data_IF_614682977098
#
_entry.id   IF_614682977098
#
_cell.length_a   1.000
_cell.length_b   1.000
_cell.length_c   1.000
_cell.angle_alpha   90.00
_cell.angle_beta   90.00
_cell.angle_gamma   90.00
#
_symmetry.space_group_name_H-M   'P 1'
#
loop_
_entity.id
_entity.type
_entity.pdbx_description
1 polymer ?
#
# COMPACT_ATOMS: atom_id res chain seq x y z
N UNK A 1 17.48 -3.52 5.71
CA UNK A 1 18.27 -4.98 5.43
C UNK A 1 18.35 -4.93 7.45
N UNK A 2 19.64 -4.25 8.01
CA UNK A 2 19.78 -4.00 9.21
C UNK A 2 18.61 -4.65 9.56
N UNK A 3 18.13 -3.38 10.05
CA UNK A 3 16.73 -3.41 10.84
C UNK A 3 15.65 -4.93 10.62
N UNK A 4 15.63 -5.80 9.52
CA UNK A 4 14.99 -6.77 9.48
C UNK A 4 15.61 -7.84 10.40
N UNK A 5 17.30 -7.79 10.05
CA UNK A 5 18.05 -8.75 10.36
C UNK A 5 18.31 -8.81 12.14
N UNK A 6 18.00 -7.49 13.00
CA UNK A 6 17.86 -7.32 13.98
C UNK A 6 16.65 -7.52 14.71
N UNK A 7 15.29 -7.70 13.99
CA UNK A 7 14.03 -8.10 14.86
C UNK A 7 14.31 -9.40 14.46
N UNK A 8 14.92 -10.12 13.17
CA UNK A 8 14.62 -12.05 13.39
C UNK A 8 15.87 -11.82 14.32
N UNK A 9 16.91 -11.41 15.11
CA UNK A 9 17.60 -12.16 16.05
C UNK A 9 16.79 -12.12 17.10
N UNK A 10 16.44 -11.00 17.75
CA UNK A 10 15.58 -10.26 18.73
C UNK A 10 14.57 -12.49 19.11
N UNK A 11 13.63 -12.37 17.67
CA UNK A 11 12.82 -13.20 17.57
C UNK A 11 13.78 -14.59 17.75
N UNK A 12 14.66 -14.94 17.45
CA UNK A 12 15.53 -15.97 17.52
C UNK A 12 15.55 -16.25 19.04
N UNK A 13 16.50 -15.31 19.75
CA UNK A 13 16.95 -15.49 21.12
C UNK A 13 15.77 -15.38 22.18
N UNK A 14 14.68 -15.09 21.75
CA UNK A 14 13.02 -15.03 22.57
C UNK A 14 12.80 -16.89 22.73
N UNK A 15 13.26 -17.11 21.10
CA UNK A 15 12.47 -18.53 21.00
C UNK A 15 13.67 -19.46 21.72
N UNK A 16 15.05 -19.44 21.97
CA UNK A 16 16.09 -19.77 22.35
C UNK A 16 15.64 -20.01 24.06
N UNK A 17 15.37 -18.90 24.32
CA UNK A 17 15.57 -18.73 26.08
C UNK A 17 14.04 -19.09 26.68
N UNK A 18 12.87 -19.30 26.11
CA UNK A 18 11.95 -20.05 25.79
C UNK A 18 11.56 -21.42 25.66
N UNK A 19 13.18 -22.14 25.60
CA UNK A 19 13.52 -23.40 25.58
C UNK A 19 14.47 -23.60 26.56
N UNK A 20 14.55 -22.82 26.87
CA UNK A 20 15.64 -22.98 28.52
C UNK A 20 17.38 -22.67 27.96
N UNK A 21 17.23 -22.69 26.48
CA UNK A 21 18.73 -22.93 26.27
C UNK A 21 19.40 -21.94 26.34
N UNK A 22 19.24 -20.88 26.86
CA UNK A 22 19.56 -19.68 27.39
C UNK A 22 18.53 -18.75 28.31
N UNK A 23 19.68 -18.04 29.56
CA UNK A 23 18.90 -17.95 30.66
C UNK A 23 18.45 -16.37 30.69
N UNK A 24 18.59 -15.36 29.56
CA UNK A 24 17.94 -14.15 29.53
C UNK A 24 18.30 -13.57 28.48
N UNK A 25 17.35 -13.62 27.54
CA UNK A 25 17.64 -12.63 26.29
C UNK A 25 17.88 -11.69 26.49
N UNK A 26 19.44 -10.97 26.04
CA UNK A 26 20.47 -9.67 26.43
C UNK A 26 19.63 -8.78 25.16
N UNK A 27 18.82 -9.38 24.11
CA UNK A 27 18.27 -7.90 23.65
C UNK A 27 16.95 -7.33 24.10
N UNK A 28 16.43 -8.19 25.01
CA UNK A 28 15.26 -7.53 25.45
C UNK A 28 15.61 -6.22 26.77
N UNK A 29 17.11 -5.80 26.90
CA UNK A 29 17.27 -5.03 27.67
C UNK A 29 17.53 -3.78 27.02
N UNK A 30 17.56 -4.26 25.33
CA UNK A 30 18.19 -2.73 24.60
C UNK A 30 17.05 -1.73 24.54
N UNK A 31 16.48 -1.30 25.10
CA UNK A 31 15.22 -0.22 25.42
C UNK A 31 15.26 0.99 24.95
N UNK A 32 14.91 1.48 23.58
CA UNK A 32 15.12 2.82 23.55
C UNK A 32 14.21 3.91 24.66
N UNK A 33 15.43 4.77 25.33
CA UNK A 33 14.27 5.28 26.11
C UNK A 33 13.12 6.15 25.59
N UNK A 34 12.34 6.78 26.00
CA UNK A 34 11.13 7.34 26.15
C UNK A 34 11.56 8.61 25.69
N UNK A 35 12.65 9.64 26.44
CA UNK A 35 13.36 10.26 25.69
C UNK A 35 13.94 10.75 24.58
N UNK A 36 14.35 9.34 24.44
CA UNK A 36 15.38 9.43 22.93
C UNK A 36 14.25 9.60 21.88
N UNK A 37 13.58 9.16 21.73
CA UNK A 37 12.26 8.85 20.80
C UNK A 37 11.80 10.04 21.16
N UNK A 38 11.39 10.76 22.06
CA UNK A 38 10.81 12.24 22.24
C UNK A 38 11.51 13.13 21.00
N UNK A 39 13.06 13.20 21.23
CA UNK A 39 14.24 14.35 21.02
C UNK A 39 14.15 13.50 19.63
N UNK A 40 14.55 12.59 18.44
CA UNK A 40 14.03 12.38 17.83
C UNK A 40 12.78 12.96 17.09
N UNK A 41 11.51 12.17 17.57
CA UNK A 41 10.62 13.02 16.70
C UNK A 41 10.45 14.73 16.62
N UNK A 42 11.20 15.52 17.59
CA UNK A 42 11.35 16.48 17.70
C UNK A 42 12.14 17.44 17.01
N UNK A 43 12.94 16.64 16.58
CA UNK A 43 14.30 16.82 15.73
C UNK A 43 13.89 16.29 13.86
N UNK A 44 12.87 15.46 13.80
CA UNK A 44 12.73 15.04 12.77
C UNK A 44 11.69 16.13 11.78
N UNK A 45 12.05 16.22 10.51
CA UNK A 45 11.31 17.43 9.89
C UNK A 45 9.78 17.44 9.53
N UNK A 46 8.94 18.41 9.89
CA UNK A 46 7.48 18.44 9.77
C UNK A 46 6.93 18.25 8.64
N UNK A 47 7.19 16.98 7.93
CA UNK A 47 6.15 17.13 6.77
C UNK A 47 4.85 18.20 6.16
N UNK A 48 5.46 19.10 5.95
CA UNK A 48 3.82 20.15 5.17
C UNK A 48 2.56 19.47 4.45
N UNK A 49 1.74 19.09 5.31
CA UNK A 49 0.71 18.22 4.05
C UNK A 49 0.05 18.85 2.79
N UNK A 50 0.14 18.63 1.99
CA UNK A 50 -0.10 19.57 0.37
C UNK A 50 -1.46 19.95 1.19
N UNK A 51 -1.42 20.67 0.37
CA UNK A 51 -2.69 22.06 0.24
C UNK A 51 -3.76 21.76 -0.67
N UNK A 52 -5.38 21.66 -0.73
CA UNK A 52 -6.33 21.21 -1.88
C UNK A 52 -5.77 21.47 -3.07
N UNK A 53 -5.32 22.83 -3.24
CA UNK A 53 -4.32 23.15 -5.04
C UNK A 53 -3.46 22.47 -5.33
N UNK A 54 -2.67 21.86 -4.70
CA UNK A 54 -1.69 20.89 -4.87
C UNK A 54 -1.95 19.51 -5.31
N UNK A 55 -2.88 19.43 -4.11
CA UNK A 55 -3.78 18.19 -4.58
C UNK A 55 -4.70 17.98 -6.08
N UNK A 56 -5.32 19.07 -5.88
CA UNK A 56 -5.83 19.43 -7.45
C UNK A 56 -4.84 19.04 -8.57
N UNK A 57 -3.59 19.76 -8.33
CA UNK A 57 -3.10 19.71 -9.48
C UNK A 57 -2.53 18.66 -9.44
N UNK A 58 -2.12 17.81 -8.86
CA UNK A 58 -1.90 16.56 -9.06
C UNK A 58 -2.33 15.33 -9.41
N UNK A 59 -4.10 15.39 -8.77
CA UNK A 59 -4.90 14.58 -10.02
C UNK A 59 -4.87 14.94 -10.91
N UNK A 60 -4.82 16.20 -11.81
CA UNK A 60 -4.96 16.45 -12.94
C UNK A 60 -3.84 16.15 -13.82
N UNK A 61 -2.86 16.04 -13.44
CA UNK A 61 -1.30 15.76 -13.84
C UNK A 61 -1.40 14.27 -14.02
N UNK A 62 -2.16 13.28 -13.26
CA UNK A 62 -2.24 12.20 -13.53
C UNK A 62 -3.21 11.50 -14.51
N UNK A 63 -4.40 12.65 -15.36
CA UNK A 63 -5.14 12.07 -15.97
C UNK A 63 -4.43 12.07 -17.17
N UNK A 64 -4.44 10.15 -17.43
CA UNK A 64 -3.85 9.53 -18.35
C UNK A 64 -2.68 8.91 -18.06
N UNK A 65 -2.12 9.21 -16.77
CA UNK A 65 -1.21 8.05 -16.51
C UNK A 65 -1.52 6.61 -16.01
N UNK A 66 -0.69 5.76 -16.26
CA UNK A 66 -0.59 4.54 -16.27
C UNK A 66 -0.96 3.73 -14.52
N UNK A 67 -0.53 4.70 -13.81
CA UNK A 67 -0.01 5.05 -12.39
C UNK A 67 -1.05 5.68 -11.40
N UNK A 68 -2.32 4.82 -11.96
CA UNK A 68 -3.70 5.52 -11.65
C UNK A 68 -4.17 5.11 -10.07
N UNK A 69 -3.80 4.44 -9.77
CA UNK A 69 -4.09 3.96 -8.31
C UNK A 69 -3.98 5.27 -7.10
N UNK A 70 -2.51 5.82 -7.36
CA UNK A 70 -2.82 7.08 -6.50
C UNK A 70 -3.62 7.80 -6.38
N UNK A 71 -4.48 8.54 -6.65
CA UNK A 71 -5.87 9.21 -6.05
C UNK A 71 -6.42 8.78 -5.01
N UNK A 72 -6.45 7.21 -4.83
CA UNK A 72 -6.93 6.26 -3.85
C UNK A 72 -5.92 6.90 -2.48
N UNK A 73 -4.79 6.97 -2.38
CA UNK A 73 -3.87 7.47 -1.41
C UNK A 73 -4.19 8.94 -0.95
N UNK A 74 -5.10 9.55 -1.62
CA UNK A 74 -5.79 10.48 -0.87
C UNK A 74 -7.28 10.32 0.45
N UNK A 75 -7.83 9.03 0.53
CA UNK A 75 -8.59 8.77 1.11
C UNK A 75 -7.74 8.16 2.20
N UNK A 76 -6.60 7.81 2.86
CA UNK A 76 -5.76 7.62 3.55
C UNK A 76 -5.38 5.98 3.96
N UNK A 77 -5.60 5.26 2.01
CA UNK A 77 -5.37 3.78 2.19
C UNK A 77 -3.89 3.72 2.39
N UNK A 78 -3.64 2.85 2.93
CA UNK A 78 -2.06 2.02 3.03
C UNK A 78 -1.33 1.88 1.18
N UNK A 79 -0.23 2.04 1.01
CA UNK A 79 0.23 1.72 -0.22
C UNK A 79 -0.35 0.28 -0.63
N UNK A 80 -0.34 -0.82 0.13
CA UNK A 80 -0.71 -2.21 0.33
C UNK A 80 -2.43 -2.16 -0.46
N UNK A 81 -3.01 -1.62 0.26
CA UNK A 81 -4.40 -1.03 -0.05
C UNK A 81 -4.52 -0.30 -1.21
N UNK A 82 -3.72 0.33 -1.92
CA UNK A 82 -4.01 1.05 -2.80
C UNK A 82 -3.94 -0.15 -4.35
N UNK A 83 -3.11 -0.75 -4.06
CA UNK A 83 -2.15 -1.61 -5.29
C UNK A 83 -3.23 -2.64 -5.01
N UNK A 84 -4.25 -3.34 -4.06
CA UNK A 84 -4.69 -4.21 -4.04
C UNK A 84 -6.40 -4.88 -4.80
N UNK A 85 -7.00 -3.39 -4.72
CA UNK A 85 -8.51 -3.64 -4.82
C UNK A 85 -8.75 -4.15 -6.79
N UNK A 86 -9.36 -4.83 -7.15
CA UNK A 86 -10.06 -4.84 -8.26
C UNK A 86 -11.11 -4.23 -8.95
N UNK A 87 -12.10 -4.40 -10.12
CA UNK A 87 -12.60 -3.17 -10.27
C UNK A 87 -13.92 -3.61 -9.84
N UNK A 88 -13.79 -5.38 -9.48
CA UNK A 88 -15.36 -5.94 -8.60
C UNK A 88 -15.45 -5.04 -7.22
N UNK A 89 -13.90 -4.38 -6.49
CA UNK A 89 -14.61 -4.07 -5.35
C UNK A 89 -14.77 -2.58 -5.65
N UNK A 90 -14.94 -1.91 -6.39
CA UNK A 90 -15.20 -0.64 -6.75
C UNK A 90 -16.78 -0.52 -7.93
N UNK A 91 -17.68 0.23 -6.43
CA UNK A 91 -18.61 0.90 -7.31
C UNK A 91 -18.95 2.02 -7.68
N UNK A 92 -18.97 2.12 -9.03
CA UNK A 92 -18.43 3.87 -9.15
C UNK A 92 -20.14 4.72 -9.60
N UNK A 93 -21.03 3.38 -9.51
CA UNK A 93 -22.46 4.13 -9.25
C UNK A 93 -22.77 4.26 -7.61
N UNK A 94 -22.91 3.46 -7.06
CA UNK A 94 -22.67 3.72 -5.52
C UNK A 94 -22.26 4.30 -5.01
N UNK A 95 -20.63 5.19 -5.64
CA UNK A 95 -19.40 5.32 -5.17
C UNK A 95 -19.30 4.99 -3.80
N UNK A 96 -18.50 3.40 -3.81
CA UNK A 96 -18.09 3.15 -2.67
C UNK A 96 -16.90 1.84 -3.25
N UNK A 97 -16.27 2.15 -2.41
CA UNK A 97 -15.15 1.29 -2.49
C UNK A 97 -14.97 0.25 -1.68
N UNK A 98 -14.66 -1.27 -1.68
CA UNK A 98 -14.73 -2.32 -0.73
C UNK A 98 -12.72 -2.25 -0.46
N UNK A 99 -12.65 -2.34 0.06
CA UNK A 99 -11.25 -2.83 0.97
C UNK A 99 -11.08 -4.00 1.28
N UNK A 100 -10.88 -5.61 0.52
CA UNK A 100 -11.22 -6.68 0.94
C UNK A 100 -9.65 -7.02 0.92
N UNK A 101 -8.72 -6.75 -0.12
CA UNK A 101 -7.50 -7.15 -0.55
C UNK A 101 -6.26 -6.29 0.07
N UNK A 102 -5.42 -6.96 0.54
CA UNK A 102 -3.78 -6.03 0.42
C UNK A 102 -2.72 -6.65 -0.55
N UNK A 103 -2.27 -6.17 -1.08
CA UNK A 103 -1.27 -6.48 -1.61
C UNK A 103 0.12 -5.96 -1.80
N UNK A 104 1.24 -6.98 -1.23
CA UNK A 104 2.67 -6.14 -0.65
C UNK A 104 3.69 -6.91 -1.33
N UNK A 105 4.42 -6.30 -1.61
CA UNK A 105 5.91 -7.21 -2.73
C UNK A 105 6.77 -7.46 -1.85
N UNK A 106 6.99 -8.80 -1.20
CA UNK A 106 8.17 -9.29 -0.25
C UNK A 106 9.62 -9.27 -1.07
N UNK A 107 10.28 -8.66 -0.86
CA UNK A 107 11.74 -8.94 -1.88
C UNK A 107 11.75 -8.27 -3.36
N UNK A 108 12.42 -8.74 -4.16
CA UNK A 108 12.33 -8.24 -5.47
C UNK A 108 11.45 -8.65 -6.33
N UNK A 109 10.91 -9.49 -6.21
CA UNK A 109 9.84 -10.24 -7.05
C UNK A 109 8.63 -11.00 -6.69
N UNK A 110 8.44 -10.99 -5.20
CA UNK A 110 6.76 -11.87 -4.87
C UNK A 110 6.33 -11.35 -4.59
N UNK A 111 4.90 -11.08 -5.35
CA UNK A 111 3.95 -10.59 -4.65
C UNK A 111 3.08 -10.81 -4.09
N UNK A 112 2.73 -10.84 -2.63
CA UNK A 112 2.03 -11.69 -1.84
C UNK A 112 0.65 -10.94 -1.78
N UNK A 113 -0.61 -11.05 -2.03
CA UNK A 113 -1.72 -10.94 -1.85
C UNK A 113 -1.87 -11.45 -0.66
N UNK A 114 -2.66 -11.02 0.46
CA UNK A 114 -3.01 -11.44 1.32
C UNK A 114 -4.20 -11.07 1.67
N UNK A 115 -5.85 -11.26 2.31
CA UNK A 115 -6.73 -11.05 2.10
C UNK A 115 -6.46 -10.36 3.50
N UNK A 116 -7.49 -9.35 3.95
CA UNK A 116 -7.21 -8.52 5.45
C UNK A 116 -7.37 -9.40 6.21
N UNK A 117 -5.65 -9.55 7.21
CA UNK A 117 -5.36 -10.32 8.10
C UNK A 117 -6.73 -10.62 9.15
N UNK A 118 -7.83 -10.14 9.00
CA UNK A 118 -9.12 -10.06 10.06
C UNK A 118 -10.35 -9.36 9.10
N UNK A 119 -11.06 -10.04 9.37
CA UNK A 119 -12.71 -9.53 8.84
C UNK A 119 -12.82 -8.14 10.03
N UNK A 120 -12.04 -7.95 10.63
CA UNK A 120 -11.68 -5.96 11.18
C UNK A 120 -11.52 -5.27 10.08
N UNK A 121 -10.56 -5.61 8.80
CA UNK A 121 -9.77 -5.00 7.57
C UNK A 121 -10.28 -4.65 6.98
N UNK A 122 -11.93 -5.16 6.44
CA UNK A 122 -12.95 -4.82 5.75
C UNK A 122 -13.72 -3.93 5.67
N UNK A 123 -13.65 -3.25 5.00
CA UNK A 123 -14.47 -1.47 4.96
C UNK A 123 -14.78 -1.01 3.78
N UNK A 124 -15.93 -0.52 3.51
CA UNK A 124 -16.52 0.35 2.39
C UNK A 124 -15.89 1.53 3.07
N UNK A 125 -15.44 2.47 1.73
CA UNK A 125 -15.46 3.87 1.89
C UNK A 125 -16.11 4.76 0.89
N UNK A 126 -16.98 5.44 1.05
CA UNK A 126 -17.48 6.76 0.43
C UNK A 126 -15.96 7.12 -0.86
N UNK A 127 -16.50 7.20 -1.95
CA UNK A 127 -15.08 7.57 -3.21
C UNK A 127 -16.14 9.35 -3.61
N UNK A 128 -15.05 10.01 -2.88
CA UNK A 128 -15.44 11.29 -3.47
C UNK A 128 -15.43 11.75 -4.91
N UNK A 129 -16.24 12.38 -5.42
CA UNK A 129 -16.60 12.55 -6.86
C UNK A 129 -15.05 12.64 -7.47
N UNK A 130 -14.01 13.91 -7.09
CA UNK A 130 -12.82 13.80 -7.95
C UNK A 130 -12.50 12.10 -7.77
N UNK A 131 -12.53 11.77 -6.88
CA UNK A 131 -11.57 10.38 -6.83
C UNK A 131 -12.38 9.44 -8.01
N UNK A 132 -13.74 9.34 -8.06
CA UNK A 132 -14.49 8.23 -8.93
C UNK A 132 -14.57 9.37 -10.54
N UNK A 133 -14.35 10.97 -10.82
CA UNK A 133 -14.52 11.00 -12.41
C UNK A 133 -13.10 10.53 -12.77
N UNK A 134 -11.53 10.06 -11.56
CA UNK A 134 -10.50 9.88 -12.31
C UNK A 134 -10.83 8.38 -12.85
N UNK A 135 -11.23 7.60 -11.56
CA UNK A 135 -11.05 6.05 -11.64
C UNK A 135 -12.07 5.68 -12.92
N UNK A 136 -13.11 6.95 -13.74
CA UNK A 136 -13.89 6.52 -14.74
C UNK A 136 -13.06 6.49 -15.55
N UNK A 137 -12.13 7.54 -15.99
CA UNK A 137 -11.35 8.06 -16.68
C UNK A 137 -10.21 6.98 -17.15
N UNK A 138 -9.84 6.13 -16.33
CA UNK A 138 -8.95 5.17 -16.16
C UNK A 138 -9.53 3.57 -16.65
N UNK A 139 -11.02 3.41 -16.62
CA UNK A 139 -11.21 2.38 -16.67
C UNK A 139 -11.54 2.53 -18.62
N UNK A 140 -11.59 3.81 -19.12
CA UNK A 140 -11.86 4.13 -20.66
C UNK A 140 -10.61 3.72 -20.99
N UNK A 141 -9.22 4.27 -20.18
CA UNK A 141 -7.91 3.94 -20.51
C UNK A 141 -7.52 2.96 -20.76
N UNK A 142 -7.96 2.00 -19.82
CA UNK A 142 -7.82 0.80 -19.70
C UNK A 142 -8.51 -0.30 -20.74
N UNK A 143 -9.39 0.41 -20.85
CA UNK A 143 -10.06 -0.97 -21.96
C UNK A 143 -9.55 -0.43 -23.59
N UNK A 144 -9.10 0.96 -24.13
CA UNK A 144 -8.40 1.41 -25.19
C UNK A 144 -7.26 0.42 -24.91
N UNK A 145 -6.50 0.30 -24.07
CA UNK A 145 -5.19 -0.53 -23.79
C UNK A 145 -5.52 -1.87 -23.81
N UNK A 146 -6.61 -2.70 -23.35
CA UNK A 146 -6.96 -3.81 -23.59
C UNK A 146 -7.47 -4.15 -25.31
N UNK A 147 -7.78 -3.31 -26.14
CA UNK A 147 -7.99 -3.23 -27.49
C UNK A 147 -6.55 -3.77 -28.17
N UNK A 148 -5.83 -2.25 -28.19
CA UNK A 148 -4.62 -2.11 -28.65
C UNK A 148 -3.45 -3.21 -28.49
N UNK A 149 -3.64 -4.13 -26.93
CA UNK A 149 -2.64 -4.96 -26.85
C UNK A 149 -3.27 -6.29 -27.48
N UNK A 150 -4.65 -6.65 -27.72
CA UNK A 150 -5.00 -7.59 -28.07
C UNK A 150 -4.77 -8.86 -26.78
N UNK A 151 -4.36 -10.14 -27.45
CA UNK A 151 -4.45 -11.48 -26.66
C UNK A 151 -3.30 -11.22 -25.66
N UNK A 152 -2.02 -9.84 -25.99
CA UNK A 152 -0.73 -10.10 -24.42
C UNK A 152 -1.39 -8.96 -23.31
N UNK A 153 -2.66 -8.73 -23.62
CA UNK A 153 -2.90 -7.86 -21.99
C UNK A 153 -2.78 -8.53 -21.02
N UNK A 154 -1.95 -8.65 -19.84
CA UNK A 154 -1.57 -9.16 -18.92
C UNK A 154 -2.07 -8.49 -17.81
N UNK A 155 -2.98 -7.51 -17.78
CA UNK A 155 -3.97 -6.63 -17.08
C UNK A 155 -5.63 -7.33 -16.14
N UNK A 156 -4.58 -8.32 -15.37
CA UNK A 156 -5.57 -9.04 -14.71
C UNK A 156 -6.54 -7.83 -13.51
N UNK A 157 -7.34 -6.65 -13.75
CA UNK A 157 -7.92 -6.06 -12.87
C UNK A 157 -7.22 -4.33 -13.16
N UNK A 158 -7.42 -3.67 -12.18
CA UNK A 158 -6.37 -2.54 -12.49
C UNK A 158 -5.22 -2.61 -11.97
N UNK A 159 -4.66 -3.44 -12.60
CA UNK A 159 -3.21 -3.79 -12.23
C UNK A 159 -2.24 -3.89 -13.69
N UNK A 160 -2.12 -1.98 -14.03
CA UNK A 160 -1.28 -2.45 -15.47
C UNK A 160 0.07 -2.46 -15.42
N UNK A 161 0.80 -2.28 -14.23
CA UNK A 161 2.04 -1.92 -14.27
C UNK A 161 2.89 -3.60 -13.35
N UNK A 162 2.67 -3.95 -12.44
CA UNK A 162 3.10 -5.18 -11.87
C UNK A 162 3.57 -6.16 -12.71
N UNK A 163 3.21 -6.41 -13.80
CA UNK A 163 3.26 -7.37 -14.30
C UNK A 163 4.25 -7.33 -15.51
N UNK A 164 4.44 -5.98 -16.07
CA UNK A 164 5.60 -5.82 -16.95
C UNK A 164 6.93 -6.27 -16.63
N UNK A 165 7.55 -7.27 -16.92
CA UNK A 165 9.10 -7.18 -16.55
C UNK A 165 9.83 -6.04 -16.60
N UNK A 166 11.16 -5.98 -16.03
CA UNK A 166 11.71 -4.52 -16.32
C UNK A 166 11.93 -4.34 -17.80
N UNK A 167 12.10 -3.14 -17.85
CA UNK A 167 12.20 -2.08 -19.03
C UNK A 167 13.87 -2.35 -18.78
#
# INVERSE_FOLDING_TARGET
>A
MEADEEESAWKALNRVATRGLVTVNVASEANVPRKARKAERKTKEVVQPWNASEVGAFVATMKGDHLFALPLSLMGLRPAEVCGPRWSDIDLDAAALGIANTRTVMGRRTVVEKDTKSMAGERVLPIPSLVREALKTFRATQAVERLVAGEGYQGAGMRPWMNSGPR
#
